data_IF_174936215766
#
_entry.id   IF_174936215766
#
_cell.length_a   1.000
_cell.length_b   1.000
_cell.length_c   1.000
_cell.angle_alpha   90.00
_cell.angle_beta   90.00
_cell.angle_gamma   90.00
#
_symmetry.space_group_name_H-M   'P 1'
#
loop_
_entity.id
_entity.type
_entity.pdbx_description
1 polymer ?
#
# COMPACT_ATOMS: atom_id res chain seq x y z
N UNK A 1 -23.20 12.67 4.38
CA UNK A 1 -22.62 11.40 4.05
C UNK A 1 -20.83 11.39 3.86
N UNK A 2 -20.43 10.78 4.46
CA UNK A 2 -18.85 11.31 4.42
C UNK A 2 -18.48 10.15 3.13
N UNK A 3 -17.59 10.96 2.47
CA UNK A 3 -17.63 10.56 0.93
C UNK A 3 -15.46 10.08 0.78
N UNK A 4 -16.13 8.84 1.68
CA UNK A 4 -14.47 8.29 1.91
C UNK A 4 -14.21 7.33 0.77
N UNK A 5 -13.10 7.99 0.54
CA UNK A 5 -12.28 7.31 -0.96
C UNK A 5 -11.15 6.06 -0.36
N UNK A 6 -11.72 4.82 -0.96
CA UNK A 6 -10.29 4.22 -0.56
C UNK A 6 -9.69 3.86 -2.03
N UNK A 7 -8.00 2.68 -0.91
CA UNK A 7 -7.67 2.11 -2.43
C UNK A 7 -7.62 0.99 -2.65
N UNK A 8 -7.97 0.23 -4.14
CA UNK A 8 -8.29 -0.88 -4.05
C UNK A 8 -6.76 -1.94 -4.67
N UNK A 9 -5.86 -2.44 -4.73
CA UNK A 9 -5.13 -3.24 -5.22
C UNK A 9 -5.52 -4.43 -5.84
N UNK A 10 -5.34 -5.35 -6.80
CA UNK A 10 -5.33 -7.10 -7.31
C UNK A 10 -3.85 -7.36 -7.32
N UNK A 11 -3.73 -8.68 -6.50
CA UNK A 11 -2.82 -9.29 -6.25
C UNK A 11 -2.76 -10.52 -6.97
N UNK A 12 -2.04 -10.64 -7.64
CA UNK A 12 -2.14 -11.91 -8.25
C UNK A 12 -1.11 -12.82 -7.22
N UNK A 13 -1.72 -14.16 -7.01
CA UNK A 13 -1.07 -15.44 -6.57
C UNK A 13 -1.31 -16.88 -7.63
N UNK A 14 0.41 -17.10 -7.50
CA UNK A 14 0.88 -17.23 -5.70
C UNK A 14 1.92 -15.85 -5.79
N UNK A 15 1.82 -15.38 -6.41
CA UNK A 15 3.05 -14.12 -6.94
C UNK A 15 3.13 -13.66 -5.88
N UNK A 16 1.93 -13.02 -6.01
CA UNK A 16 2.24 -11.60 -4.89
C UNK A 16 2.44 -10.34 -5.78
N UNK A 17 2.42 -10.55 -6.63
CA UNK A 17 2.53 -9.15 -7.91
C UNK A 17 1.07 -8.33 -7.76
N UNK A 18 1.41 -7.20 -7.89
CA UNK A 18 0.51 -5.93 -8.33
C UNK A 18 0.14 -6.45 -9.75
N UNK A 19 -1.34 -6.48 -10.17
CA UNK A 19 -2.32 -6.55 -11.35
C UNK A 19 -2.72 -5.08 -11.34
N UNK A 20 -3.27 -4.44 -10.52
CA UNK A 20 -3.94 -3.35 -10.93
C UNK A 20 -3.89 -2.33 -9.70
N UNK A 21 -3.83 -0.95 -9.26
CA UNK A 21 -4.30 -0.01 -8.50
C UNK A 21 -5.43 1.35 -8.97
N UNK A 22 -6.48 1.13 -8.63
CA UNK A 22 -7.39 2.10 -8.20
C UNK A 22 -7.99 2.72 -7.27
N UNK A 23 -8.71 3.81 -7.78
CA UNK A 23 -9.42 4.27 -6.30
C UNK A 23 -10.48 4.53 -6.18
N UNK A 24 -11.76 4.07 -4.99
CA UNK A 24 -12.97 3.90 -5.55
C UNK A 24 -13.36 5.20 -4.25
N UNK A 25 -15.06 5.04 -4.63
CA UNK A 25 -15.75 5.48 -3.22
C UNK A 25 -15.71 4.65 -2.55
N UNK A 26 -16.01 4.35 -1.05
CA UNK A 26 -16.00 3.39 0.22
C UNK A 26 -17.20 2.60 -0.31
N UNK A 27 -18.51 3.44 -0.55
CA UNK A 27 -19.81 2.95 -1.21
C UNK A 27 -20.17 2.36 -2.11
N UNK A 28 -19.38 2.32 -2.92
CA UNK A 28 -18.84 1.55 -4.62
C UNK A 28 -18.39 0.01 -4.68
N UNK A 29 -17.84 -0.22 -3.02
CA UNK A 29 -17.20 -1.81 -2.77
C UNK A 29 -18.20 -2.51 -2.89
N UNK A 30 -19.25 -3.10 -2.29
CA UNK A 30 -20.24 -3.88 -2.36
C UNK A 30 -20.60 -4.07 -3.66
N UNK A 31 -20.31 -3.26 -4.92
CA UNK A 31 -20.81 -3.10 -6.51
C UNK A 31 -19.50 -3.94 -6.99
N UNK A 32 -18.13 -2.94 -6.39
CA UNK A 32 -16.69 -3.63 -6.84
C UNK A 32 -16.76 -5.00 -6.62
N UNK A 33 -17.02 -5.89 -5.74
CA UNK A 33 -16.89 -6.47 -5.46
C UNK A 33 -17.89 -7.82 -6.21
N UNK A 34 -18.41 -7.60 -6.61
CA UNK A 34 -19.40 -8.27 -7.74
C UNK A 34 -18.56 -8.58 -8.93
N UNK A 35 -17.63 -7.87 -9.51
CA UNK A 35 -16.91 -7.70 -10.77
C UNK A 35 -15.70 -8.49 -10.59
N UNK A 36 -15.26 -9.36 -9.09
CA UNK A 36 -14.08 -10.12 -9.00
C UNK A 36 -14.48 -11.43 -8.90
N UNK A 37 -13.58 -12.53 -9.99
CA UNK A 37 -13.81 -13.76 -10.15
C UNK A 37 -13.83 -14.33 -8.69
N UNK A 38 -14.92 -15.52 -8.53
CA UNK A 38 -15.36 -16.37 -7.75
C UNK A 38 -14.18 -16.64 -6.52
N UNK A 39 -13.72 -16.93 -5.41
CA UNK A 39 -12.97 -17.20 -4.72
C UNK A 39 -11.83 -16.45 -4.60
N UNK A 40 -11.82 -15.15 -4.53
CA UNK A 40 -11.27 -13.68 -4.04
C UNK A 40 -11.02 -14.09 -3.17
N UNK A 41 -9.79 -14.04 -2.84
CA UNK A 41 -9.27 -13.64 -1.21
C UNK A 41 -9.33 -11.71 -0.88
N UNK A 42 -9.20 -11.60 0.51
CA UNK A 42 -9.46 -9.91 0.58
C UNK A 42 -8.60 -9.54 1.39
N UNK A 43 -7.90 -8.72 1.66
CA UNK A 43 -7.32 -8.89 2.75
C UNK A 43 -7.36 -6.26 2.85
N UNK A 44 -7.15 -6.41 4.30
CA UNK A 44 -7.40 -4.79 4.38
C UNK A 44 -5.95 -4.53 5.39
N UNK A 45 -5.77 -3.25 4.99
CA UNK A 45 -4.61 -2.66 6.22
C UNK A 45 -5.03 -2.33 7.67
N UNK A 46 -4.45 -1.55 8.36
CA UNK A 46 -5.09 -1.47 9.76
C UNK A 46 -5.95 -0.24 9.90
N UNK A 47 -6.18 0.95 8.62
CA UNK A 47 -7.41 1.96 8.96
C UNK A 47 -8.32 1.44 7.88
N UNK A 48 -8.35 0.27 7.36
CA UNK A 48 -9.93 0.07 6.79
C UNK A 48 -9.46 1.05 5.47
N UNK A 49 -8.54 2.03 4.23
CA UNK A 49 -8.65 2.60 3.76
C UNK A 49 -7.76 2.06 2.37
N UNK A 50 -7.25 1.10 2.63
CA UNK A 50 -6.50 0.11 1.48
C UNK A 50 -6.74 -1.37 1.17
N UNK A 51 -7.84 -1.66 0.26
CA UNK A 51 -8.04 -2.98 0.45
C UNK A 51 -7.23 -3.93 -0.76
N UNK A 52 -6.69 -4.82 -0.08
CA UNK A 52 -6.12 -5.94 -1.55
C UNK A 52 -7.13 -7.27 -1.89
N UNK A 53 -7.70 -7.28 -3.23
CA UNK A 53 -7.82 -8.55 -3.56
C UNK A 53 -6.98 -9.59 -4.07
N UNK A 54 -7.31 -10.47 -3.63
CA UNK A 54 -6.08 -11.51 -4.24
C UNK A 54 -6.75 -13.20 -5.27
N UNK A 55 -6.28 -13.32 -6.09
CA UNK A 55 -6.63 -13.73 -7.01
C UNK A 55 -5.76 -14.67 -8.14
N UNK A 56 -5.96 -15.73 -8.82
CA UNK A 56 -4.81 -16.69 -9.26
C UNK A 56 -5.05 -16.00 -10.96
N UNK A 57 -5.84 -15.22 -11.36
CA UNK A 57 -6.78 -15.12 -12.84
C UNK A 57 -6.19 -13.53 -13.03
N UNK A 58 -5.70 -12.70 -12.04
CA UNK A 58 -5.59 -11.12 -11.99
C UNK A 58 -3.89 -11.41 -12.72
N UNK A 59 -4.21 -10.66 -13.62
CA UNK A 59 -2.40 -10.32 -14.52
C UNK A 59 -1.58 -9.63 -14.39
N UNK A 60 -0.47 -10.40 -13.83
CA UNK A 60 0.38 -8.80 -13.46
C UNK A 60 0.74 -7.98 -14.20
N UNK A 61 1.30 -6.81 -13.93
CA UNK A 61 1.80 -5.19 -14.20
C UNK A 61 2.99 -5.67 -14.66
N UNK A 62 3.54 -5.35 -16.00
CA UNK A 62 4.92 -4.53 -15.75
C UNK A 62 5.33 -3.76 -15.03
N UNK A 63 6.04 -3.44 -14.35
CA UNK A 63 7.12 -2.39 -13.55
C UNK A 63 8.16 -2.75 -14.32
N UNK A 64 8.49 -0.99 -14.41
CA UNK A 64 9.62 -0.56 -14.77
C UNK A 64 10.43 0.68 -13.64
N UNK A 65 12.20 0.38 -13.32
CA UNK A 65 12.80 1.26 -12.60
C UNK A 65 12.60 3.06 -12.89
N UNK A 66 12.34 3.80 -12.15
CA UNK A 66 11.74 4.99 -12.40
C UNK A 66 12.52 5.59 -11.74
N UNK A 67 13.27 7.13 -11.79
CA UNK A 67 13.81 8.14 -10.84
C UNK A 67 13.22 9.46 -11.16
N UNK A 68 12.35 9.28 -12.69
CA UNK A 68 11.00 10.23 -13.31
C UNK A 68 10.19 10.52 -11.70
N UNK A 69 9.70 12.02 -11.47
CA UNK A 69 8.42 12.07 -10.49
C UNK A 69 7.45 12.01 -11.45
N UNK A 70 6.20 11.55 -10.40
CA UNK A 70 4.87 11.37 -11.30
C UNK A 70 3.83 11.98 -10.32
N UNK A 71 3.30 12.69 -11.36
CA UNK A 71 2.21 13.25 -10.55
C UNK A 71 0.67 12.82 -11.19
N UNK A 72 0.23 13.07 -10.21
CA UNK A 72 -1.53 12.52 -10.46
C UNK A 72 -1.96 13.49 -10.22
N UNK A 73 -2.97 13.79 -11.74
CA UNK A 73 -3.41 15.27 -11.66
C UNK A 73 -4.38 15.87 -10.69
N UNK A 74 -5.04 14.66 -9.74
CA UNK A 74 -5.77 14.69 -8.81
C UNK A 74 -4.80 15.18 -7.59
N UNK A 75 -4.97 16.32 -7.42
CA UNK A 75 -4.16 17.02 -5.70
C UNK A 75 -3.15 16.86 -5.49
N UNK A 76 -2.74 16.69 -7.11
CA UNK A 76 -0.97 16.51 -6.95
C UNK A 76 0.03 15.36 -5.95
N UNK A 77 -1.21 14.12 -5.76
CA UNK A 77 -0.55 13.06 -4.86
C UNK A 77 -1.02 11.73 -5.81
N UNK A 78 0.21 11.09 -5.67
CA UNK A 78 0.52 9.74 -6.50
C UNK A 78 0.01 8.94 -5.55
N UNK A 79 -0.53 7.68 -5.43
CA UNK A 79 -0.15 6.31 -4.68
C UNK A 79 0.98 5.80 -4.62
N UNK A 80 1.55 5.71 -3.70
CA UNK A 80 2.78 5.00 -2.98
C UNK A 80 2.37 3.47 -3.08
N UNK A 81 3.20 2.17 -3.13
CA UNK A 81 2.81 0.90 -2.15
C UNK A 81 4.00 0.54 -2.56
N UNK A 82 4.57 0.44 -0.80
CA UNK A 82 5.94 -0.36 -0.19
C UNK A 82 5.82 -1.26 -0.29
N UNK A 83 6.70 -2.66 -0.93
CA UNK A 83 6.69 -3.79 -0.94
C UNK A 83 8.68 -3.97 -0.23
N UNK A 84 8.33 -5.20 0.59
CA UNK A 84 9.75 -5.82 0.76
C UNK A 84 10.43 -6.49 -0.44
N UNK A 85 11.99 -6.84 -0.33
CA UNK A 85 12.66 -7.31 -1.27
C UNK A 85 11.98 -8.72 -1.81
N UNK A 86 11.05 -9.21 -0.95
CA UNK A 86 10.42 -10.51 -1.28
C UNK A 86 9.10 -10.67 -2.24
N UNK A 87 8.58 -8.95 -2.19
CA UNK A 87 7.60 -9.00 -3.06
C UNK A 87 6.13 -8.88 -1.86
N UNK A 88 6.46 -8.99 -0.31
CA UNK A 88 5.37 -8.56 0.39
C UNK A 88 4.91 -7.45 0.37
N UNK A 89 3.89 -7.43 -0.10
CA UNK A 89 2.87 -5.81 0.17
C UNK A 89 2.96 -5.32 1.76
N UNK A 90 3.32 -4.16 2.24
CA UNK A 90 3.90 -3.80 3.00
C UNK A 90 2.64 -2.62 3.86
N UNK A 91 2.80 -1.67 2.58
CA UNK A 91 1.47 -0.56 3.08
C UNK A 91 1.22 0.41 1.60
N UNK A 92 0.11 1.05 2.15
CA UNK A 92 0.00 1.91 0.71
C UNK A 92 -0.13 3.48 1.75
N UNK A 93 0.45 4.44 0.90
CA UNK A 93 0.70 5.72 1.44
C UNK A 93 0.23 6.36 0.05
N UNK A 94 0.29 8.28 0.02
CA UNK A 94 0.24 8.71 -0.89
C UNK A 94 1.81 9.83 -1.07
N UNK A 95 2.00 10.24 -1.79
CA UNK A 95 3.58 10.98 -2.07
C UNK A 95 2.66 12.44 -2.99
N UNK A 96 3.96 13.37 -2.93
CA UNK A 96 3.75 14.43 -4.07
C UNK A 96 5.00 14.57 -4.72
N UNK A 97 5.30 15.49 -5.17
CA UNK A 97 6.81 15.95 -6.25
C UNK A 97 7.53 16.01 -4.76
N UNK A 98 7.48 16.40 -3.63
CA UNK A 98 8.63 16.93 -2.62
C UNK A 98 9.31 15.77 -1.51
N UNK A 99 8.02 14.35 -2.07
CA UNK A 99 8.20 13.77 -1.30
C UNK A 99 8.85 12.62 -2.12
N UNK A 100 8.72 12.43 -3.67
CA UNK A 100 9.70 11.65 -4.49
C UNK A 100 10.75 12.52 -4.19
N UNK A 101 10.86 13.44 -4.49
CA UNK A 101 12.58 13.96 -4.35
C UNK A 101 13.20 13.90 -3.06
N UNK A 102 12.91 13.91 -2.39
CA UNK A 102 13.23 13.72 -0.88
C UNK A 102 13.54 12.16 -0.63
N UNK A 103 12.65 11.29 -1.33
CA UNK A 103 12.70 9.93 -1.53
C UNK A 103 13.83 9.41 -2.23
N UNK A 104 13.68 10.01 -3.41
CA UNK A 104 15.36 9.68 -4.12
C UNK A 104 16.33 10.47 -3.91
N UNK A 105 16.52 11.52 -2.96
CA UNK A 105 17.65 12.21 -2.18
C UNK A 105 18.07 11.33 -1.55
N UNK A 106 17.43 10.85 -0.15
CA UNK A 106 18.22 10.44 0.59
C UNK A 106 18.06 8.85 0.75
N UNK A 107 17.35 8.52 -0.61
CA UNK A 107 17.62 6.84 0.11
C UNK A 107 16.11 5.86 0.86
N UNK A 108 15.51 6.98 1.09
CA UNK A 108 14.21 6.43 2.37
C UNK A 108 13.01 6.78 1.76
N UNK A 109 12.01 5.92 2.35
CA UNK A 109 10.18 6.25 1.65
C UNK A 109 10.23 7.73 2.52
N UNK A 110 9.93 8.45 1.80
CA UNK A 110 9.16 9.66 2.28
C UNK A 110 7.60 9.52 1.05
N UNK A 111 6.77 9.97 2.17
CA UNK A 111 5.09 10.23 1.84
C UNK A 111 4.66 11.30 2.27
N UNK A 112 3.38 11.72 1.76
CA UNK A 112 3.08 13.06 1.98
C UNK A 112 1.48 12.34 2.62
N UNK A 113 1.07 12.26 3.88
CA UNK A 113 -0.35 12.77 4.78
C UNK A 113 -1.24 13.45 4.42
N UNK A 114 -2.29 12.79 3.99
CA UNK A 114 -3.35 13.67 3.53
C UNK A 114 -4.39 14.41 4.53
N UNK A 115 -4.61 13.69 5.71
CA UNK A 115 -4.80 14.29 6.92
C UNK A 115 -4.75 15.36 6.77
N UNK A 116 -2.68 14.96 7.67
CA UNK A 116 -2.27 15.91 8.50
C UNK A 116 -1.49 16.88 7.15
N UNK A 117 -1.73 16.95 6.08
CA UNK A 117 -0.96 17.88 5.03
C UNK A 117 0.40 18.50 5.26
N UNK A 118 0.94 17.20 5.35
CA UNK A 118 2.24 17.49 5.41
C UNK A 118 3.38 16.32 5.21
N UNK A 119 4.25 16.36 4.75
CA UNK A 119 5.43 15.57 4.53
C UNK A 119 5.93 14.41 5.68
N UNK A 120 6.12 13.05 5.44
CA UNK A 120 6.81 12.70 6.75
C UNK A 120 7.81 11.45 5.87
N UNK A 121 8.58 11.18 6.85
CA UNK A 121 9.55 9.96 6.33
C UNK A 121 8.85 8.83 7.13
N UNK A 122 9.10 7.81 6.78
CA UNK A 122 8.56 6.70 7.72
C UNK A 122 9.41 6.55 8.39
N UNK A 123 9.23 5.88 9.72
CA UNK A 123 9.70 5.93 10.99
C UNK A 123 10.68 6.64 11.56
N UNK A 124 9.96 7.97 11.19
CA UNK A 124 10.83 9.57 11.87
C UNK A 124 11.07 9.35 13.28
N UNK A 125 9.91 8.91 13.60
CA UNK A 125 9.27 9.11 15.19
C UNK A 125 9.81 7.33 16.28
N UNK A 126 9.53 6.53 14.80
CA UNK A 126 9.54 4.98 15.94
C UNK A 126 10.55 4.68 15.59
N UNK A 127 11.73 4.95 14.50
CA UNK A 127 12.82 4.09 14.31
C UNK A 127 12.25 3.28 13.04
N UNK A 128 11.08 2.76 12.85
CA UNK A 128 11.09 1.88 11.55
C UNK A 128 10.78 1.80 10.13
N UNK A 129 12.25 2.64 9.72
CA UNK A 129 12.18 2.89 8.49
C UNK A 129 12.56 2.25 6.91
N UNK A 130 11.91 2.70 5.94
CA UNK A 130 11.89 2.05 5.16
C UNK A 130 13.23 2.57 3.97
N UNK A 131 14.64 1.67 3.40
CA UNK A 131 15.05 2.47 2.82
C UNK A 131 15.34 1.84 1.64
N UNK A 132 15.31 2.80 0.24
CA UNK A 132 14.47 2.55 -0.75
C UNK A 132 16.02 1.46 -1.62
N UNK A 133 15.62 0.14 -1.95
CA UNK A 133 16.25 -0.55 -3.13
C UNK A 133 16.06 0.42 -4.15
N UNK A 134 14.85 0.17 -5.06
CA UNK A 134 14.56 0.59 -6.00
C UNK A 134 13.22 1.75 -5.96
N UNK A 135 13.35 2.63 -6.77
CA UNK A 135 11.46 3.08 -7.11
C UNK A 135 10.79 2.52 -8.57
N UNK A 136 10.01 1.92 -8.66
CA UNK A 136 9.31 1.17 -9.62
C UNK A 136 8.15 1.54 -9.65
N UNK A 137 7.70 1.68 -11.17
CA UNK A 137 6.32 2.35 -11.60
C UNK A 137 5.70 1.40 -12.91
N UNK A 138 4.20 1.38 -13.02
CA UNK A 138 3.87 0.66 -14.40
C UNK A 138 3.95 1.86 -15.39
N UNK A 139 3.85 1.02 -16.50
CA UNK A 139 3.74 1.83 -18.03
C UNK A 139 3.29 3.10 -17.89
N UNK A 140 2.20 2.83 -17.43
CA UNK A 140 1.06 4.25 -17.53
C UNK A 140 1.39 5.17 -16.49
N UNK A 141 2.11 5.26 -15.29
CA UNK A 141 2.82 5.82 -14.40
C UNK A 141 1.70 6.32 -13.85
N UNK A 142 0.61 5.24 -13.64
CA UNK A 142 -0.74 5.69 -12.48
C UNK A 142 -0.39 5.77 -10.88
N UNK A 143 1.10 4.67 -10.18
CA UNK A 143 0.87 4.79 -9.01
C UNK A 143 2.98 4.46 -9.18
N UNK A 144 3.41 4.62 -8.05
CA UNK A 144 4.56 4.39 -7.79
C UNK A 144 4.72 3.19 -6.92
N UNK A 145 5.64 2.23 -6.25
CA UNK A 145 6.43 0.74 -5.92
C UNK A 145 7.46 1.03 -5.21
N UNK A 146 7.58 1.64 -4.21
CA UNK A 146 8.80 1.24 -3.26
C UNK A 146 9.28 -0.02 -2.77
N UNK A 147 10.40 -0.55 -3.70
CA UNK A 147 11.17 -1.93 -3.11
C UNK A 147 11.84 -1.66 -1.82
N UNK A 148 11.61 -1.80 -0.95
CA UNK A 148 12.58 -1.49 0.22
C UNK A 148 12.78 -2.52 1.53
N UNK A 149 13.92 -2.04 1.84
CA UNK A 149 14.31 -2.71 3.48
C UNK A 149 13.54 -2.55 4.46
N UNK A 150 12.54 -2.94 5.53
CA UNK A 150 12.29 -2.38 6.27
C UNK A 150 12.55 -2.87 7.58
N UNK A 151 12.83 -1.45 8.26
CA UNK A 151 13.02 -2.11 9.91
C UNK A 151 12.11 -2.14 10.67
N UNK A 152 12.19 -3.01 11.23
CA UNK A 152 11.26 -3.54 12.43
C UNK A 152 9.62 -3.78 11.95
N UNK A 153 8.98 -2.77 11.13
CA UNK A 153 7.35 -2.70 11.26
C UNK A 153 6.92 -1.77 10.35
N UNK A 154 6.38 -2.28 9.30
CA UNK A 154 5.54 -1.03 8.40
C UNK A 154 4.34 -0.86 9.18
N UNK A 155 4.08 -1.37 10.18
CA UNK A 155 2.53 -1.45 10.47
C UNK A 155 2.37 -0.59 11.95
N UNK A 156 1.61 0.41 12.71
CA UNK A 156 1.75 1.11 13.82
C UNK A 156 1.50 0.40 14.95
N UNK A 157 0.60 -0.81 14.13
CA UNK A 157 0.17 -1.83 15.28
C UNK A 157 0.72 -3.11 15.88
N UNK A 158 2.50 -2.86 15.02
CA UNK A 158 3.34 -4.04 15.72
C UNK A 158 3.48 -4.84 14.29
N UNK A 159 3.10 -5.07 13.23
CA UNK A 159 2.71 -5.68 12.30
C UNK A 159 3.52 -5.43 11.38
N UNK A 160 4.53 -6.16 10.49
CA UNK A 160 5.51 -6.51 10.10
C UNK A 160 4.95 -5.71 8.59
N UNK A 161 3.57 -6.28 7.80
CA UNK A 161 2.81 -5.68 6.87
C UNK A 161 1.69 -4.74 7.15
N UNK A 162 1.38 -3.76 7.34
CA UNK A 162 -0.20 -3.84 7.08
C UNK A 162 -1.36 -4.48 7.38
N UNK A 163 -1.08 -4.76 6.02
CA UNK A 163 -2.47 -6.69 5.46
C UNK A 163 -2.06 -7.64 6.55
N UNK A 164 -2.69 -7.17 7.87
CA UNK A 164 -2.56 -8.78 8.54
C UNK A 164 -3.85 -9.05 8.96
N UNK A 165 -4.93 -8.60 8.28
CA UNK A 165 -6.04 -9.02 8.11
C UNK A 165 -7.04 -9.53 6.85
N UNK A 166 -7.36 -10.96 6.52
CA UNK A 166 -8.47 -11.22 5.94
C UNK A 166 -10.09 -11.39 6.32
N UNK A 167 -10.43 -10.85 5.32
CA UNK A 167 -12.09 -10.72 5.25
C UNK A 167 -12.37 -12.27 5.01
N UNK A 168 -12.94 -12.93 6.01
CA UNK A 168 -14.01 -14.20 6.13
C UNK A 168 -15.19 -13.95 5.65
N UNK A 169 -15.79 -14.92 5.09
CA UNK A 169 -17.06 -15.06 5.52
C UNK A 169 -18.22 -14.27 6.15
N UNK A 170 -19.40 -14.14 5.92
CA UNK A 170 -20.27 -13.00 7.03
C UNK A 170 -19.76 -12.03 7.71
N UNK A 171 -18.18 -11.03 6.95
CA UNK A 171 -18.16 -10.24 7.06
C UNK A 171 -17.02 -10.13 8.53
N UNK A 172 -16.36 -11.23 8.85
CA UNK A 172 -15.60 -11.18 10.32
C UNK A 172 -14.50 -11.05 9.45
N UNK A 173 -13.13 -10.61 10.62
CA UNK A 173 -11.86 -10.33 10.09
C UNK A 173 -11.13 -11.85 10.90
N UNK A 174 -9.98 -12.24 10.14
CA UNK A 174 -8.50 -13.17 10.25
C UNK A 174 -7.98 -13.15 10.65
N UNK A 175 -6.95 -13.10 11.44
CA UNK A 175 -5.60 -12.46 11.54
C UNK A 175 -5.33 -12.84 10.70
N UNK A 176 -3.98 -13.00 9.89
CA UNK A 176 -3.03 -13.76 8.65
C UNK A 176 -1.62 -13.97 10.22
N UNK A 177 -0.79 -15.00 9.27
CA UNK A 177 0.47 -15.16 9.63
C UNK A 177 1.36 -13.84 9.61
N UNK A 178 1.29 -12.94 10.09
CA UNK A 178 2.01 -11.48 9.62
C UNK A 178 2.87 -11.74 11.01
N UNK A 179 3.68 -11.26 11.07
CA UNK A 179 4.83 -11.33 12.31
C UNK A 179 4.43 -10.25 12.56
N UNK A 180 4.55 -10.20 14.08
CA UNK A 180 3.93 -9.01 15.15
C UNK A 180 5.26 -8.31 16.22
N UNK A 181 6.26 -7.87 15.50
CA UNK A 181 7.78 -7.61 15.59
C UNK A 181 7.43 -6.58 17.00
N UNK A 182 6.42 -5.46 17.26
CA UNK A 182 6.59 -4.78 18.76
C UNK A 182 5.50 -4.67 19.33
N UNK A 183 4.81 -5.02 20.39
CA UNK A 183 3.56 -4.33 20.80
C UNK A 183 3.71 -3.08 21.06
N UNK A 184 2.68 -1.93 20.60
CA UNK A 184 2.68 -0.61 21.09
C UNK A 184 2.05 -0.57 22.35
N UNK A 185 2.96 0.86 22.75
CA UNK A 185 2.19 1.51 24.32
C UNK A 185 0.78 1.57 24.26
N UNK A 186 0.09 1.10 24.99
CA UNK A 186 -1.41 1.56 25.28
C UNK A 186 -1.36 3.33 25.68
N UNK A 187 -1.72 3.93 24.54
CA UNK A 187 -2.00 5.48 25.22
C UNK A 187 -3.41 5.76 25.90
#
# INVERSE_FOLDING_TARGET
MSYRKITILKIQEPTKSISSLVQIMEEELPQYRKTLPKGFREEVDCDEDTVLFLHTDFVPLDFQKTTEQISSGINDLVPVVAIDLQGQILMQAFGNEESQTLSLRTGYAHYFSRSRNQLWKKGDTSGHTQKIFQILSPRDRSFLVYQVEQEVAACHEGYYSCFFRERMEGGTWKQLPVPRNFLPEKN
#
